data_IF_141649899060
#
_entry.id   IF_141649899060
#
_cell.length_a   1.000
_cell.length_b   1.000
_cell.length_c   1.000
_cell.angle_alpha   90.00
_cell.angle_beta   90.00
_cell.angle_gamma   90.00
#
_symmetry.space_group_name_H-M   'P 1'
#
loop_
_entity.id
_entity.type
_entity.pdbx_description
1 polymer ?
#
# COMPACT_ATOMS: atom_id res chain seq x y z
N UNK A 1 -15.28 15.72 -3.27
CA UNK A 1 -13.97 15.89 -4.28
C UNK A 1 -12.74 16.66 -4.27
N UNK A 2 -11.65 15.85 -3.80
CA UNK A 2 -10.17 16.39 -3.73
C UNK A 2 -9.58 16.36 -5.10
N UNK A 3 -9.63 17.16 -5.80
CA UNK A 3 -8.85 17.08 -6.97
C UNK A 3 -7.79 16.60 -7.56
N UNK A 4 -6.95 16.12 -8.22
CA UNK A 4 -6.00 15.80 -8.49
C UNK A 4 -4.54 16.36 -8.37
N UNK A 5 -4.80 17.59 -7.20
CA UNK A 5 -3.47 18.78 -7.22
C UNK A 5 -2.42 17.73 -6.65
N UNK A 6 -1.59 17.11 -7.52
CA UNK A 6 -0.40 16.44 -7.22
C UNK A 6 0.40 16.04 -7.94
N UNK A 7 -0.37 16.49 -9.22
CA UNK A 7 0.57 15.79 -10.40
C UNK A 7 2.06 16.61 -10.23
N UNK A 8 2.59 17.30 -9.59
CA UNK A 8 4.11 17.98 -9.76
C UNK A 8 4.87 17.26 -8.89
N UNK A 9 4.48 16.53 -8.03
CA UNK A 9 5.60 16.55 -6.43
C UNK A 9 5.95 14.84 -6.70
N UNK A 10 5.46 14.24 -7.44
CA UNK A 10 6.13 12.84 -7.70
C UNK A 10 6.89 12.97 -8.38
N UNK A 11 7.71 13.65 -9.47
CA UNK A 11 8.24 13.89 -10.97
C UNK A 11 9.43 14.15 -10.36
N UNK A 12 9.89 15.12 -9.30
CA UNK A 12 11.04 15.70 -9.11
C UNK A 12 12.20 15.47 -8.10
N UNK A 13 11.48 14.09 -7.20
CA UNK A 13 12.48 13.59 -6.26
C UNK A 13 13.49 12.26 -6.39
N UNK A 14 12.96 11.93 -7.12
CA UNK A 14 14.01 10.36 -7.39
C UNK A 14 15.27 10.45 -8.26
N UNK A 15 14.91 11.68 -9.14
CA UNK A 15 16.61 11.68 -10.07
C UNK A 15 17.76 12.41 -9.67
N UNK A 16 18.15 12.25 -8.30
CA UNK A 16 19.59 13.14 -7.72
C UNK A 16 19.85 11.96 -6.82
N UNK A 17 20.52 10.73 -7.00
CA UNK A 17 21.30 9.66 -6.20
C UNK A 17 22.12 8.93 -6.95
N UNK A 18 23.37 8.77 -8.14
CA UNK A 18 23.95 7.64 -8.52
C UNK A 18 25.52 8.30 -8.41
N UNK A 19 25.92 7.89 -7.50
CA UNK A 19 27.54 8.28 -6.90
C UNK A 19 28.33 7.43 -7.88
N UNK A 20 29.60 7.73 -8.48
CA UNK A 20 30.28 7.43 -9.49
C UNK A 20 31.34 5.93 -8.45
N UNK A 21 32.43 5.37 -9.04
CA UNK A 21 32.47 3.85 -8.60
C UNK A 21 34.10 4.46 -8.89
N UNK A 22 34.74 4.10 -7.46
CA UNK A 22 36.12 4.44 -6.96
C UNK A 22 36.66 3.57 -5.78
N UNK A 23 37.18 2.66 -6.16
CA UNK A 23 37.79 1.57 -5.20
C UNK A 23 38.83 1.71 -4.89
N UNK A 24 39.18 0.80 -3.63
CA UNK A 24 40.72 0.86 -3.00
C UNK A 24 41.01 1.19 -1.75
N UNK A 25 40.91 0.75 -0.44
CA UNK A 25 41.84 0.13 0.27
C UNK A 25 41.49 -0.54 1.47
N UNK A 26 42.37 -1.44 1.97
CA UNK A 26 41.82 -1.98 3.41
C UNK A 26 42.69 -1.58 4.68
N UNK A 27 42.45 -2.07 5.70
CA UNK A 27 43.42 -2.74 6.88
C UNK A 27 42.95 -2.40 8.98
N UNK A 28 42.53 -3.09 9.01
CA UNK A 28 42.67 -3.22 10.24
C UNK A 28 42.73 -2.19 11.25
N UNK A 29 41.39 -2.43 12.35
CA UNK A 29 41.76 -2.40 13.91
C UNK A 29 40.80 -3.23 14.96
N UNK A 30 41.01 -4.36 15.06
CA UNK A 30 39.97 -5.01 15.59
C UNK A 30 40.63 -4.03 17.41
N UNK A 31 40.00 -4.40 18.51
CA UNK A 31 40.13 -4.24 19.66
C UNK A 31 39.71 -2.97 20.24
N UNK A 32 39.21 -3.32 21.83
CA UNK A 32 38.44 -2.33 22.72
C UNK A 32 37.29 -2.07 22.80
N UNK A 33 36.10 -2.69 22.93
CA UNK A 33 34.66 -2.23 23.80
C UNK A 33 33.94 -3.44 24.45
N UNK A 34 35.21 -4.28 25.38
CA UNK A 34 34.11 -5.42 26.56
C UNK A 34 34.28 -4.93 27.91
N UNK A 35 34.14 -3.69 27.94
CA UNK A 35 34.20 -3.05 29.62
C UNK A 35 33.29 -2.28 29.94
N UNK A 36 32.43 -1.81 29.23
CA UNK A 36 31.05 -0.98 29.54
C UNK A 36 29.67 -2.04 29.76
N UNK A 37 30.09 -2.84 29.99
CA UNK A 37 28.82 -4.22 30.24
C UNK A 37 28.88 -4.70 32.22
N UNK A 38 29.58 -4.04 32.93
CA UNK A 38 29.93 -4.20 34.01
C UNK A 38 29.21 -3.16 35.07
N UNK A 39 28.91 -2.33 34.66
CA UNK A 39 28.70 -0.97 35.60
C UNK A 39 27.15 -0.83 35.70
N UNK A 40 26.28 -1.48 35.26
CA UNK A 40 24.73 -1.45 35.14
C UNK A 40 24.09 -3.19 35.87
N UNK A 41 25.12 -3.55 36.56
CA UNK A 41 24.12 -4.94 36.76
C UNK A 41 23.70 -4.88 38.75
N UNK A 42 24.30 -3.72 39.17
CA UNK A 42 24.34 -3.42 40.74
C UNK A 42 22.95 -3.10 41.19
N UNK A 43 22.66 -2.26 40.76
CA UNK A 43 21.01 -1.62 41.26
C UNK A 43 19.92 -2.41 40.69
N UNK A 44 19.63 -3.37 40.42
CA UNK A 44 18.65 -4.49 40.16
C UNK A 44 18.11 -5.45 41.01
N UNK A 45 19.29 -5.09 42.32
CA UNK A 45 18.94 -6.07 43.28
C UNK A 45 18.52 -6.02 44.91
N UNK A 46 17.49 -4.72 44.62
CA UNK A 46 16.64 -4.89 46.18
C UNK A 46 15.36 -4.37 45.72
N UNK A 47 14.49 -5.78 45.31
CA UNK A 47 12.90 -5.64 45.18
C UNK A 47 12.12 -6.53 44.89
N UNK A 48 12.76 -8.02 46.08
CA UNK A 48 12.26 -9.52 46.12
C UNK A 48 11.87 -8.67 46.79
N UNK A 49 10.20 -8.83 46.94
CA UNK A 49 9.16 -8.47 47.76
C UNK A 49 8.82 -10.45 47.27
N UNK A 50 8.24 -11.35 47.86
CA UNK A 50 8.10 -12.41 47.77
C UNK A 50 6.58 -12.35 47.67
N UNK A 51 5.61 -12.62 46.68
CA UNK A 51 4.59 -12.75 46.38
C UNK A 51 3.89 -13.97 45.89
N UNK A 52 3.91 -14.78 46.81
CA UNK A 52 3.03 -16.26 46.68
C UNK A 52 2.87 -16.59 45.14
N UNK A 53 2.78 -18.28 45.49
CA UNK A 53 2.44 -19.22 44.06
C UNK A 53 0.83 -19.36 44.26
N UNK A 54 0.50 -19.12 43.25
CA UNK A 54 -1.24 -18.60 42.75
C UNK A 54 -2.04 -17.66 42.25
N UNK A 55 -1.84 -17.59 41.48
CA UNK A 55 -3.08 -16.97 40.22
C UNK A 55 -2.86 -17.53 39.05
N UNK A 56 -3.81 -18.00 38.39
CA UNK A 56 -3.76 -18.24 36.92
C UNK A 56 -3.15 -17.29 36.11
N UNK A 57 -2.46 -17.97 35.57
CA UNK A 57 -2.39 -17.07 33.69
C UNK A 57 -3.59 -17.18 33.21
N UNK A 58 -4.98 -16.44 33.19
CA UNK A 58 -6.01 -16.23 32.55
C UNK A 58 -5.23 -16.09 31.02
N UNK A 59 -5.53 -16.70 29.98
CA UNK A 59 -5.00 -16.38 28.99
C UNK A 59 -5.12 -15.19 28.28
N UNK A 60 -4.44 -14.44 28.01
CA UNK A 60 -4.70 -13.16 27.12
C UNK A 60 -5.68 -12.87 26.42
N UNK A 61 -7.25 -12.81 26.13
CA UNK A 61 -7.62 -12.98 25.31
C UNK A 61 -7.38 -12.03 24.21
N UNK A 62 -7.39 -12.20 23.14
CA UNK A 62 -6.88 -11.32 22.17
C UNK A 62 -8.30 -10.34 21.77
N UNK A 63 -8.18 -9.25 22.29
CA UNK A 63 -9.18 -8.45 22.34
C UNK A 63 -10.07 -8.42 20.56
N UNK A 64 -10.95 -8.84 20.61
CA UNK A 64 -11.42 -8.53 19.07
C UNK A 64 -12.07 -7.44 18.73
N UNK A 65 -12.21 -6.63 17.86
CA UNK A 65 -12.92 -5.92 17.09
C UNK A 65 -14.12 -6.12 16.90
N UNK A 66 -15.33 -5.22 17.07
CA UNK A 66 -16.38 -5.36 16.88
C UNK A 66 -16.63 -5.33 15.05
N UNK A 67 -17.31 -6.40 14.61
CA UNK A 67 -17.78 -6.30 12.67
C UNK A 67 -18.16 -5.05 12.10
N UNK A 68 -17.05 -4.19 11.44
CA UNK A 68 -17.03 -3.09 10.65
C UNK A 68 -15.60 -2.09 11.27
N UNK A 69 -15.49 -2.21 12.54
CA UNK A 69 -14.22 -1.35 13.12
C UNK A 69 -13.06 -1.61 12.67
N UNK A 70 -12.64 -2.07 12.07
CA UNK A 70 -11.60 -2.53 11.47
C UNK A 70 -11.82 -1.28 10.04
N UNK A 71 -12.98 -2.00 9.17
CA UNK A 71 -13.16 -1.02 7.99
C UNK A 71 -13.40 0.05 7.88
N UNK A 72 -14.13 0.46 8.91
CA UNK A 72 -14.42 2.06 9.18
C UNK A 72 -13.17 2.80 9.15
N UNK A 73 -12.14 2.08 10.12
CA UNK A 73 -10.32 2.52 10.44
C UNK A 73 -9.58 2.71 9.27
N UNK A 74 -9.88 1.56 8.79
CA UNK A 74 -9.20 1.45 6.59
C UNK A 74 -9.89 2.16 6.13
N UNK A 75 -11.22 2.84 5.68
CA UNK A 75 -11.43 3.31 5.09
C UNK A 75 -11.50 5.37 5.29
N UNK A 76 -11.21 5.47 6.50
CA UNK A 76 -10.35 6.92 6.74
C UNK A 76 -9.25 7.00 6.88
N UNK A 77 -8.33 5.99 6.75
CA UNK A 77 -6.68 5.83 6.40
C UNK A 77 -6.68 5.55 5.32
N UNK A 78 -7.25 4.77 4.54
CA UNK A 78 -7.13 5.57 2.43
C UNK A 78 -8.10 6.53 1.91
N UNK A 79 -9.06 7.25 3.22
CA UNK A 79 -9.38 8.25 2.76
C UNK A 79 -8.59 9.72 2.71
N UNK A 80 -7.49 9.39 3.61
CA UNK A 80 -6.26 10.57 4.46
C UNK A 80 -5.41 10.36 3.35
N UNK A 81 -5.45 9.76 3.17
CA UNK A 81 -3.36 9.40 1.95
C UNK A 81 -3.57 8.52 0.68
N UNK A 82 -2.76 8.94 -0.19
CA UNK A 82 -2.50 8.92 -1.43
C UNK A 82 -2.09 8.25 -2.14
N UNK A 83 -1.45 7.41 -1.15
CA UNK A 83 -0.37 6.00 -2.06
C UNK A 83 -1.35 5.17 -2.45
N UNK A 84 -0.54 4.55 -3.99
CA UNK A 84 -0.98 3.60 -4.44
C UNK A 84 -1.34 2.02 -3.71
N UNK A 85 -2.26 1.60 -4.42
CA UNK A 85 -2.95 0.30 -3.15
C UNK A 85 -2.16 -0.93 -4.21
N UNK A 86 -2.34 -0.85 -5.45
CA UNK A 86 -2.18 -2.40 -6.04
C UNK A 86 -0.37 -2.22 -6.24
N UNK A 87 0.04 -3.46 -5.71
CA UNK A 87 1.82 -3.58 -6.16
C UNK A 87 1.97 -3.41 -7.66
N UNK A 88 3.17 -2.88 -7.50
CA UNK A 88 3.76 -2.45 -8.70
C UNK A 88 4.26 -3.19 -9.65
N UNK A 89 4.75 -4.40 -9.30
CA UNK A 89 4.99 -5.12 -10.17
C UNK A 89 4.03 -6.77 -10.91
N UNK A 90 3.26 -6.94 -10.26
CA UNK A 90 1.91 -7.85 -10.47
C UNK A 90 1.59 -6.56 -11.35
N UNK A 91 1.47 -5.41 -11.32
CA UNK A 91 0.40 -4.73 -12.30
C UNK A 91 1.07 -3.74 -13.45
N UNK A 92 2.48 -4.56 -13.12
CA UNK A 92 3.51 -4.10 -14.97
C UNK A 92 3.41 -5.24 -15.53
N UNK A 93 3.58 -6.34 -14.98
CA UNK A 93 3.38 -7.66 -15.75
C UNK A 93 1.73 -7.66 -16.06
N UNK A 94 0.89 -7.09 -15.58
CA UNK A 94 -0.37 -7.11 -16.44
C UNK A 94 -1.05 -6.56 -17.54
N UNK A 95 0.05 -5.23 -17.71
CA UNK A 95 0.20 -4.05 -18.44
C UNK A 95 0.82 -4.57 -19.79
N UNK A 96 1.93 -5.54 -19.46
CA UNK A 96 3.03 -6.31 -20.47
C UNK A 96 1.99 -7.35 -20.97
N UNK A 97 1.67 -8.19 -20.49
CA UNK A 97 0.57 -9.19 -20.75
C UNK A 97 -0.51 -8.31 -22.24
N UNK A 98 -1.28 -8.00 -21.60
CA UNK A 98 -2.29 -6.86 -22.37
C UNK A 98 -1.59 -5.95 -23.50
N UNK A 99 -0.64 -5.53 -23.55
CA UNK A 99 0.07 -4.89 -24.96
C UNK A 99 0.75 -5.96 -25.77
N UNK A 100 1.27 -7.73 -25.25
CA UNK A 100 1.51 -8.91 -26.03
C UNK A 100 0.11 -9.10 -27.20
N UNK A 101 -0.81 -9.01 -26.28
CA UNK A 101 -2.43 -9.27 -26.41
C UNK A 101 -2.79 -8.35 -28.15
N UNK A 102 -2.65 -7.26 -27.76
CA UNK A 102 -3.02 -6.40 -28.29
C UNK A 102 -2.42 -5.73 -29.87
N UNK A 103 -0.86 -6.01 -29.52
CA UNK A 103 0.20 -5.69 -30.53
C UNK A 103 0.69 -7.11 -31.10
N UNK A 104 0.06 -7.81 -30.68
CA UNK A 104 1.14 -9.38 -31.33
C UNK A 104 2.75 -9.57 -31.12
N UNK A 105 3.27 -10.65 -31.58
CA UNK A 105 4.37 -11.04 -30.95
C UNK A 105 5.60 -10.36 -31.68
N UNK A 106 4.82 -9.98 -33.05
CA UNK A 106 6.07 -8.71 -34.08
C UNK A 106 6.63 -7.70 -33.02
N UNK A 107 5.58 -7.14 -32.71
CA UNK A 107 6.04 -5.71 -31.94
C UNK A 107 6.18 -5.74 -30.70
N UNK A 108 5.42 -6.68 -30.26
CA UNK A 108 5.36 -6.53 -28.51
C UNK A 108 6.40 -6.64 -27.55
N UNK A 109 6.80 -8.44 -28.25
CA UNK A 109 8.22 -8.89 -27.74
C UNK A 109 9.13 -7.54 -27.23
N UNK A 110 9.19 -6.86 -28.31
CA UNK A 110 10.05 -5.56 -28.28
C UNK A 110 9.34 -4.37 -27.60
N UNK A 111 8.79 -4.30 -26.86
CA UNK A 111 8.45 -2.95 -26.61
C UNK A 111 8.85 -2.72 -24.95
N UNK A 112 9.38 -1.38 -25.16
CA UNK A 112 10.14 -1.26 -23.95
C UNK A 112 9.25 0.01 -23.14
N UNK A 113 9.16 -0.16 -22.40
CA UNK A 113 8.46 1.02 -21.26
C UNK A 113 9.12 1.48 -20.20
N UNK A 114 8.60 2.63 -20.66
CA UNK A 114 9.02 3.77 -19.31
C UNK A 114 8.57 3.72 -18.22
N UNK A 115 9.62 3.66 -17.30
CA UNK A 115 9.01 3.73 -15.53
C UNK A 115 7.69 4.71 -15.02
N UNK A 116 7.74 5.74 -15.72
CA UNK A 116 6.88 6.75 -15.34
C UNK A 116 5.53 7.26 -15.98
N UNK A 117 5.53 5.80 -17.73
CA UNK A 117 4.17 5.54 -18.55
C UNK A 117 3.53 4.17 -17.48
N UNK A 118 4.13 2.81 -16.87
CA UNK A 118 3.76 2.26 -16.22
C UNK A 118 3.13 2.71 -14.61
N UNK A 119 3.47 3.79 -14.34
CA UNK A 119 2.72 4.30 -13.03
C UNK A 119 1.76 5.61 -13.35
N UNK A 120 1.67 5.49 -14.19
CA UNK A 120 1.00 6.83 -15.21
C UNK A 120 -0.19 5.90 -15.08
N UNK A 121 -0.45 5.21 -15.87
CA UNK A 121 -1.32 3.75 -16.39
C UNK A 121 -1.99 3.31 -14.63
N UNK A 122 -1.00 3.09 -14.09
CA UNK A 122 -1.66 2.56 -12.54
C UNK A 122 -2.73 3.68 -12.00
N UNK A 123 -1.65 5.06 -11.65
CA UNK A 123 -2.65 5.95 -11.07
C UNK A 123 -3.76 6.13 -12.21
N UNK A 124 -4.26 6.00 -12.93
CA UNK A 124 -5.26 6.20 -13.86
C UNK A 124 -6.32 4.70 -13.75
N UNK A 125 -5.43 4.04 -13.48
CA UNK A 125 -6.61 2.58 -13.08
C UNK A 125 -7.20 3.13 -11.70
N UNK A 126 -6.34 2.94 -10.85
CA UNK A 126 -6.32 2.87 -9.27
C UNK A 126 -7.81 4.47 -8.80
N UNK A 127 -7.41 4.66 -9.72
CA UNK A 127 -8.26 6.44 -9.74
C UNK A 127 -9.58 5.94 -10.25
N UNK A 128 -10.01 5.27 -11.51
CA UNK A 128 -11.01 5.00 -12.06
C UNK A 128 -11.73 3.31 -11.04
N UNK A 129 -11.10 2.77 -10.31
CA UNK A 129 -11.60 1.93 -9.96
C UNK A 129 -12.01 2.29 -8.22
N UNK A 130 -11.47 3.29 -7.57
CA UNK A 130 -11.95 4.13 -6.76
C UNK A 130 -13.47 4.84 -7.31
N UNK A 131 -13.63 5.72 -8.09
CA UNK A 131 -14.81 6.17 -8.32
C UNK A 131 -15.54 5.27 -9.06
N UNK A 132 -15.63 4.18 -9.22
CA UNK A 132 -16.50 3.04 -9.87
C UNK A 132 -17.12 2.20 -8.35
N UNK A 133 -15.97 2.25 -7.75
CA UNK A 133 -16.63 1.30 -6.32
C UNK A 133 -17.57 2.77 -5.40
N UNK A 134 -17.34 3.93 -5.80
CA UNK A 134 -18.02 5.36 -4.98
C UNK A 134 -19.49 4.70 -5.22
N UNK A 135 -19.92 4.93 -6.92
CA UNK A 135 -21.03 5.00 -7.63
C UNK A 135 -21.90 3.29 -7.20
N UNK A 136 -20.66 2.36 -7.14
CA UNK A 136 -21.56 0.88 -6.69
C UNK A 136 -21.74 1.10 -5.17
N UNK A 137 -21.17 1.36 -4.16
CA UNK A 137 -21.96 1.76 -3.14
C UNK A 137 -23.02 2.67 -2.81
N UNK A 138 -23.29 3.62 -3.87
CA UNK A 138 -24.70 4.51 -3.94
C UNK A 138 -25.17 3.38 -4.30
N UNK A 139 -25.50 2.52 -5.48
CA UNK A 139 -25.78 1.35 -5.93
C UNK A 139 -26.94 0.49 -4.66
N UNK A 140 -25.91 0.02 -4.28
CA UNK A 140 -25.71 -0.69 -2.54
C UNK A 140 -26.89 -0.44 -1.20
N UNK A 141 -26.18 0.94 -1.20
CA UNK A 141 -27.04 1.78 -0.03
C UNK A 141 -28.65 1.90 -1.06
N UNK A 142 -28.03 2.08 -2.39
CA UNK A 142 -29.99 2.54 -2.60
C UNK A 142 -30.83 0.92 -2.51
N UNK A 143 -30.28 0.11 -2.64
CA UNK A 143 -31.17 -1.23 -2.36
C UNK A 143 -30.84 -1.71 -1.02
N UNK A 144 -30.95 -0.62 -0.13
CA UNK A 144 -30.50 -1.05 1.89
C UNK A 144 -29.56 -2.25 1.70
N UNK A 145 -28.38 -1.99 1.05
CA UNK A 145 -27.38 -3.28 1.62
C UNK A 145 -26.17 -2.49 2.11
N UNK A 146 -25.25 -2.57 2.75
CA UNK A 146 -24.03 -2.30 3.27
C UNK A 146 -22.85 -3.06 2.76
N UNK A 147 -22.74 -4.47 2.07
CA UNK A 147 -22.14 -5.04 1.20
C UNK A 147 -22.38 -4.72 -0.26
N UNK A 148 -21.47 -4.69 -1.50
CA UNK A 148 -21.53 -4.33 -2.81
C UNK A 148 -21.32 -5.79 -3.57
N UNK A 149 -22.34 -5.83 -4.94
CA UNK A 149 -22.27 -6.78 -5.01
C UNK A 149 -22.14 -6.62 -6.41
N UNK A 150 -21.64 -7.82 -7.53
CA UNK A 150 -21.78 -7.67 -8.64
C UNK A 150 -22.73 -6.94 -9.84
N UNK A 151 -23.98 -6.82 -9.14
CA UNK A 151 -24.88 -6.48 -9.68
C UNK A 151 -24.64 -4.75 -9.31
N UNK A 152 -24.05 -4.30 -8.60
CA UNK A 152 -23.72 -3.05 -8.17
C UNK A 152 -22.90 -2.21 -9.37
N UNK A 153 -21.82 -3.24 -9.58
CA UNK A 153 -21.00 -2.80 -10.30
C UNK A 153 -21.20 -2.29 -11.83
N UNK A 154 -22.38 -3.82 -12.33
CA UNK A 154 -22.54 -3.83 -13.57
C UNK A 154 -23.63 -2.82 -13.64
N UNK A 155 -24.53 -2.53 -12.29
CA UNK A 155 -25.77 -1.32 -13.03
C UNK A 155 -24.63 0.53 -12.70
N UNK A 156 -23.41 0.58 -11.65
CA UNK A 156 -22.78 1.61 -12.05
C UNK A 156 -21.83 1.87 -13.58
N UNK A 157 -21.85 0.70 -14.01
CA UNK A 157 -20.91 0.85 -15.48
C UNK A 157 -22.11 1.09 -16.71
N UNK A 158 -23.14 1.05 -16.53
CA UNK A 158 -24.24 0.70 -17.54
C UNK A 158 -24.87 2.51 -17.20
N UNK A 159 -24.65 2.88 -16.23
CA UNK A 159 -25.57 4.13 -15.82
C UNK A 159 -24.00 4.94 -16.53
N UNK A 160 -23.06 5.21 -15.87
CA UNK A 160 -21.89 5.66 -16.51
C UNK A 160 -21.70 5.75 -18.07
N UNK A 161 -22.13 4.95 -19.18
CA UNK A 161 -21.71 4.67 -20.31
C UNK A 161 -22.89 5.19 -21.04
N UNK A 162 -24.35 5.56 -20.12
CA UNK A 162 -25.16 6.94 -20.69
C UNK A 162 -24.86 8.30 -20.74
N UNK A 163 -23.65 8.43 -19.75
CA UNK A 163 -23.87 10.22 -19.96
C UNK A 163 -22.23 10.66 -20.17
N UNK A 164 -21.67 9.49 -21.51
CA UNK A 164 -20.72 10.38 -22.57
C UNK A 164 -21.26 10.88 -23.17
N UNK A 165 -22.07 11.75 -22.94
CA UNK A 165 -22.23 13.39 -24.47
C UNK A 165 -21.10 13.17 -25.27
N UNK A 166 -21.19 12.23 -27.01
CA UNK A 166 -20.20 13.01 -27.39
C UNK A 166 -19.86 14.62 -28.18
N UNK A 167 -19.05 15.56 -27.26
CA UNK A 167 -18.94 16.87 -27.43
C UNK A 167 -17.60 16.91 -28.20
#
# INVERSE_FOLDING_TARGET
MLTKSHFHNIYYKDMDQHPPNSGGEGSSKRRASKRRLATLKETARSNVKRAEFGDHLKPIKSKRYRPGTVALREIKHYQKTTNLLILKLPFSRVIREIALEILGPKTGIGLRWQSAAILALQEATEAYLIHLFEDANLCAIHAKRITIMQKDIQLARRIRRVCICPG
#
